data_IF_648553484747
#
_entry.id   IF_648553484747
#
_cell.length_a   1.000
_cell.length_b   1.000
_cell.length_c   1.000
_cell.angle_alpha   90.00
_cell.angle_beta   90.00
_cell.angle_gamma   90.00
#
_symmetry.space_group_name_H-M   'P 1'
#
loop_
_entity.id
_entity.type
_entity.pdbx_description
1 polymer ?
#
# COMPACT_ATOMS: atom_id res chain seq x y z
N UNK A 1 4.05 3.80 7.55
CA UNK A 1 4.88 2.31 8.36
C UNK A 1 4.50 2.57 9.25
N UNK A 2 5.52 3.11 10.42
CA UNK A 2 5.90 2.66 11.66
C UNK A 2 4.41 2.93 12.30
N UNK A 3 3.92 3.81 12.19
CA UNK A 3 2.60 3.70 13.13
C UNK A 3 1.95 2.75 12.82
N UNK A 4 1.91 2.65 11.75
CA UNK A 4 0.71 1.09 11.66
C UNK A 4 1.22 -0.21 11.78
N UNK A 5 2.76 -0.41 11.91
CA UNK A 5 3.84 -1.48 12.18
C UNK A 5 3.31 -1.36 13.83
N UNK A 6 3.25 -0.36 14.67
CA UNK A 6 3.31 -0.24 16.19
C UNK A 6 1.60 -0.66 16.22
N UNK A 7 0.54 -0.42 15.68
CA UNK A 7 -0.88 -0.61 15.45
C UNK A 7 -0.88 -2.04 15.64
N UNK A 8 -0.18 -3.06 14.85
CA UNK A 8 -0.18 -4.54 13.96
C UNK A 8 0.62 -5.17 14.97
N UNK A 9 1.29 -4.76 16.25
CA UNK A 9 2.05 -5.01 16.75
C UNK A 9 3.73 -5.70 16.22
N UNK A 10 3.85 -5.12 15.34
CA UNK A 10 4.88 -5.77 14.23
C UNK A 10 6.44 -5.41 15.01
N UNK A 11 7.27 -6.43 14.50
CA UNK A 11 8.77 -6.05 14.93
C UNK A 11 9.25 -5.10 13.82
N UNK A 12 9.51 -3.68 14.84
CA UNK A 12 10.19 -2.14 13.49
C UNK A 12 11.50 -3.14 12.96
N UNK A 13 12.01 -3.84 13.58
CA UNK A 13 13.69 -4.40 12.69
C UNK A 13 13.01 -5.77 11.94
N UNK A 14 12.23 -6.09 11.94
CA UNK A 14 11.92 -7.96 10.97
C UNK A 14 10.86 -6.97 10.36
N UNK A 15 10.03 -6.34 10.70
CA UNK A 15 8.94 -6.15 9.63
C UNK A 15 8.74 -5.29 8.97
N UNK A 16 9.62 -4.03 9.69
CA UNK A 16 9.44 -2.62 8.30
C UNK A 16 10.79 -2.77 7.87
N UNK A 17 10.80 -2.50 6.48
CA UNK A 17 11.31 -2.54 5.55
C UNK A 17 11.02 -1.31 5.06
N UNK A 18 12.31 -0.14 5.22
CA UNK A 18 12.50 1.43 4.41
C UNK A 18 13.97 1.96 4.13
N UNK A 19 13.53 2.78 3.08
CA UNK A 19 15.34 3.38 2.27
C UNK A 19 15.89 2.29 1.41
N UNK A 20 17.24 1.66 2.42
CA UNK A 20 17.88 0.96 1.55
C UNK A 20 17.34 -0.46 1.40
N UNK A 21 16.85 -0.81 2.66
CA UNK A 21 15.68 -2.28 3.15
C UNK A 21 14.79 -2.60 1.86
N UNK A 22 14.25 -1.51 1.41
CA UNK A 22 13.09 -1.24 0.80
C UNK A 22 12.94 -2.25 -0.61
N UNK A 23 13.66 -2.55 -1.00
CA UNK A 23 14.66 -2.94 -2.18
C UNK A 23 13.75 -4.53 -3.29
N UNK A 24 13.86 -4.78 -4.09
CA UNK A 24 13.30 -5.72 -4.85
C UNK A 24 13.58 -6.69 -4.50
N UNK A 25 14.77 -7.28 -4.17
CA UNK A 25 16.10 -8.49 -3.97
C UNK A 25 15.64 -8.69 -2.54
N UNK A 26 15.07 -7.91 -1.49
CA UNK A 26 14.02 -7.93 -0.43
C UNK A 26 12.96 -8.72 -0.18
N UNK A 27 12.25 -8.19 -1.17
CA UNK A 27 10.69 -8.89 -0.84
C UNK A 27 10.75 -10.13 -1.68
N UNK A 28 11.52 -10.24 -2.81
CA UNK A 28 11.83 -11.86 -3.65
C UNK A 28 11.96 -13.03 -2.94
N UNK A 29 13.18 -12.51 -2.11
CA UNK A 29 13.62 -13.40 -0.91
C UNK A 29 13.21 -13.44 0.36
N UNK A 30 11.86 -12.91 0.75
CA UNK A 30 11.57 -12.99 2.22
C UNK A 30 10.62 -14.18 1.69
N UNK A 31 10.14 -15.01 2.77
CA UNK A 31 8.91 -15.75 3.39
C UNK A 31 8.25 -15.03 3.38
N UNK A 32 6.78 -14.30 2.89
CA UNK A 32 5.67 -13.44 2.74
C UNK A 32 4.52 -14.30 3.43
N UNK A 33 4.39 -16.20 3.22
CA UNK A 33 3.30 -16.74 3.79
C UNK A 33 3.42 -16.69 5.25
N UNK A 34 3.78 -16.06 6.11
CA UNK A 34 3.84 -15.90 7.39
C UNK A 34 2.89 -14.33 7.99
N UNK A 35 2.99 -13.69 7.10
CA UNK A 35 2.92 -12.24 7.06
C UNK A 35 1.11 -12.06 6.85
N UNK A 36 0.25 -11.70 7.77
CA UNK A 36 -1.42 -11.51 7.32
C UNK A 36 -1.52 -10.10 6.89
N UNK A 37 -0.66 -8.87 7.08
CA UNK A 37 -0.63 -7.47 6.78
C UNK A 37 0.35 -7.43 5.95
N UNK A 38 0.14 -7.31 4.76
CA UNK A 38 1.58 -6.72 3.92
C UNK A 38 1.25 -5.39 3.32
N UNK A 39 2.28 -4.32 3.08
CA UNK A 39 1.84 -2.87 3.00
C UNK A 39 3.24 -2.35 2.24
N UNK A 40 2.94 -2.33 1.03
CA UNK A 40 3.52 -1.25 0.21
C UNK A 40 3.02 0.17 0.29
N UNK A 41 3.99 1.06 0.45
CA UNK A 41 3.83 2.67 0.59
C UNK A 41 4.70 3.27 -0.22
N UNK A 42 4.87 3.04 -1.56
CA UNK A 42 5.19 3.75 -2.64
C UNK A 42 5.09 4.35 -3.90
N UNK A 43 5.57 4.25 -4.86
CA UNK A 43 5.20 4.83 -6.08
C UNK A 43 4.37 3.51 -7.14
N UNK A 44 3.51 3.20 -7.32
CA UNK A 44 2.35 2.71 -8.64
C UNK A 44 2.84 3.41 -9.82
N UNK A 45 3.14 2.64 -10.36
CA UNK A 45 3.85 2.82 -12.04
C UNK A 45 2.71 1.88 -13.15
N UNK A 46 2.61 2.66 -13.99
CA UNK A 46 1.39 2.11 -15.22
C UNK A 46 2.50 1.67 -16.43
N UNK A 47 2.21 0.95 -17.08
CA UNK A 47 2.96 0.44 -18.49
C UNK A 47 2.89 1.89 -19.41
N UNK A 48 4.43 2.29 -19.80
CA UNK A 48 4.82 3.15 -20.63
C UNK A 48 5.21 4.72 -19.62
N UNK A 49 5.05 4.66 -18.08
CA UNK A 49 5.93 5.46 -17.85
C UNK A 49 7.24 5.36 -17.37
N UNK A 50 7.53 4.62 -17.85
CA UNK A 50 9.48 4.47 -17.63
C UNK A 50 9.48 3.72 -18.79
N UNK A 51 10.94 3.60 -19.78
CA UNK A 51 10.99 3.26 -20.92
C UNK A 51 11.46 2.00 -21.10
N UNK A 52 10.65 1.09 -21.34
CA UNK A 52 10.43 -0.40 -21.13
C UNK A 52 10.00 -1.05 -20.38
N UNK A 53 8.94 -0.72 -19.71
CA UNK A 53 7.83 -0.70 -18.45
C UNK A 53 6.62 -0.60 -19.81
N UNK A 54 6.18 -2.05 -19.44
CA UNK A 54 5.08 -2.67 -19.98
C UNK A 54 4.47 -3.45 -19.67
N UNK A 55 4.35 -3.23 -18.09
CA UNK A 55 3.59 -3.54 -17.66
C UNK A 55 4.03 -2.83 -16.32
N UNK A 56 2.34 -3.16 -15.23
CA UNK A 56 2.15 -2.27 -13.92
C UNK A 56 3.54 -2.59 -12.90
N UNK A 57 3.79 -2.38 -12.01
CA UNK A 57 4.74 -2.17 -11.21
C UNK A 57 5.02 -1.11 -10.00
N UNK A 58 5.37 -1.44 -8.67
CA UNK A 58 5.41 -0.55 -7.43
C UNK A 58 7.37 -0.43 -7.40
N UNK A 59 7.27 0.97 -7.17
CA UNK A 59 8.90 1.30 -7.72
C UNK A 59 9.26 1.08 -6.39
N UNK A 60 10.45 0.31 -6.07
CA UNK A 60 11.19 0.20 -5.08
C UNK A 60 12.59 1.17 -4.72
N UNK A 61 12.96 0.57 -3.75
CA UNK A 61 14.77 1.32 -3.77
C UNK A 61 15.90 0.81 -4.71
N UNK A 62 16.28 1.79 -5.65
CA UNK A 62 17.11 1.49 -7.12
C UNK A 62 18.14 1.02 -6.36
N UNK A 63 18.06 -0.22 -7.38
CA UNK A 63 19.25 -1.23 -6.78
C UNK A 63 20.80 -0.67 -6.75
N UNK A 64 21.35 -0.02 -7.56
CA UNK A 64 22.61 1.29 -7.27
C UNK A 64 22.68 1.45 -5.94
N UNK A 65 21.82 2.02 -5.28
CA UNK A 65 21.35 3.04 -4.04
C UNK A 65 21.39 1.28 -3.01
N UNK A 66 20.85 0.73 -3.01
CA UNK A 66 20.40 -0.41 -2.26
C UNK A 66 21.48 -1.54 -2.47
N UNK A 67 22.91 -1.61 -3.19
CA UNK A 67 23.17 -2.35 -3.70
C UNK A 67 23.48 -3.91 -3.81
N UNK A 68 21.91 -3.94 -4.46
CA UNK A 68 21.65 -5.19 -4.50
C UNK A 68 21.03 -5.49 -6.11
N UNK A 69 20.87 -7.15 -6.57
CA UNK A 69 20.76 -7.22 -7.75
C UNK A 69 18.90 -6.85 -8.13
N UNK A 70 18.83 -6.57 -9.60
CA UNK A 70 17.21 -6.35 -9.90
C UNK A 70 17.23 -4.93 -10.58
N UNK A 71 16.11 -4.71 -10.90
CA UNK A 71 15.59 -3.26 -11.80
C UNK A 71 15.17 -2.20 -10.73
N UNK A 72 15.02 -2.27 -9.31
CA UNK A 72 14.06 -1.25 -8.32
C UNK A 72 12.68 -1.69 -8.73
N UNK A 73 11.95 -2.46 -9.38
CA UNK A 73 10.73 -2.54 -9.82
C UNK A 73 10.06 -4.36 -9.11
N UNK A 74 8.91 -3.75 -8.89
CA UNK A 74 8.43 -5.02 -8.54
C UNK A 74 7.01 -5.06 -9.60
N UNK A 75 7.21 -5.80 -10.69
CA UNK A 75 6.62 -6.27 -11.71
C UNK A 75 5.47 -6.98 -11.28
N UNK A 76 4.31 -6.77 -12.14
CA UNK A 76 2.96 -7.76 -11.98
C UNK A 76 3.44 -9.58 -11.91
N UNK A 77 4.58 -9.76 -13.22
CA UNK A 77 5.50 -10.78 -13.48
C UNK A 77 5.75 -11.29 -11.72
N UNK A 78 6.73 -10.70 -11.54
CA UNK A 78 6.82 -11.17 -9.83
C UNK A 78 6.24 -11.15 -8.89
N UNK A 79 5.23 -10.07 -8.98
CA UNK A 79 4.36 -10.22 -7.92
C UNK A 79 3.40 -11.91 -8.03
N UNK A 80 3.44 -12.06 -9.07
CA UNK A 80 2.23 -13.78 -9.19
C UNK A 80 3.83 -14.96 -8.84
N UNK A 81 4.80 -14.41 -8.54
CA UNK A 81 5.69 -15.16 -8.47
C UNK A 81 5.95 -15.91 -6.75
N UNK A 82 5.20 -14.53 -5.79
CA UNK A 82 5.07 -14.58 -4.64
C UNK A 82 4.37 -15.70 -3.82
N UNK A 83 4.80 -15.70 -2.74
CA UNK A 83 3.59 -16.91 -1.72
C UNK A 83 3.01 -15.99 -0.64
N UNK A 84 2.01 -15.96 -0.48
CA UNK A 84 1.25 -15.00 0.22
C UNK A 84 0.16 -16.13 0.69
N UNK A 85 -0.09 -15.76 2.37
CA UNK A 85 -1.12 -15.99 3.00
C UNK A 85 -1.66 -14.91 3.54
N UNK A 86 -2.10 -13.90 2.80
CA UNK A 86 -2.22 -12.31 3.59
C UNK A 86 -3.52 -12.38 3.80
N UNK A 87 -4.30 -12.10 4.65
CA UNK A 87 -5.36 -11.40 5.35
C UNK A 87 -5.51 -10.14 4.21
N UNK A 88 -4.69 -9.14 4.04
CA UNK A 88 -4.79 -7.77 3.55
C UNK A 88 -3.21 -7.74 2.69
N UNK A 89 -3.36 -7.25 1.76
CA UNK A 89 -2.36 -6.21 0.93
C UNK A 89 -2.74 -4.95 0.52
N UNK A 90 -1.79 -4.20 0.83
CA UNK A 90 -2.56 -2.52 0.90
C UNK A 90 -1.50 -1.83 0.47
N UNK A 91 -1.77 -1.33 -0.57
CA UNK A 91 -1.36 -0.31 -1.60
C UNK A 91 -1.08 0.84 -1.39
N UNK A 92 -0.65 1.71 -0.90
CA UNK A 92 -0.65 2.51 -0.39
C UNK A 92 0.36 3.56 -1.36
N UNK A 93 -0.48 3.65 -3.10
CA UNK A 93 0.63 4.33 -4.17
C UNK A 93 -0.52 4.51 -4.99
N UNK A 94 -0.25 5.55 -5.78
CA UNK A 94 -1.00 6.42 -6.68
C UNK A 94 -1.47 5.21 -7.78
N UNK A 95 -2.59 5.35 -8.30
CA UNK A 95 -3.01 3.98 -9.68
C UNK A 95 -2.92 3.03 -9.31
N UNK A 96 -2.80 2.47 -8.30
CA UNK A 96 -2.61 1.10 -8.02
C UNK A 96 -3.92 0.67 -8.62
N UNK A 97 -5.24 1.05 -8.82
CA UNK A 97 -6.70 0.82 -9.32
C UNK A 97 -6.86 1.02 -10.44
N UNK A 98 -6.15 1.90 -11.32
CA UNK A 98 -6.21 2.56 -12.43
C UNK A 98 -6.64 1.46 -13.90
N UNK A 99 -7.02 1.09 -14.33
CA UNK A 99 -7.18 0.21 -15.28
C UNK A 99 -6.52 1.23 -16.75
N UNK A 100 -6.23 0.20 -17.73
CA UNK A 100 -5.43 0.66 -18.95
C UNK A 100 -6.05 1.89 -19.48
N UNK A 101 -6.44 2.50 -19.06
CA UNK A 101 -7.28 4.26 -19.85
C UNK A 101 -8.49 3.89 -20.83
N UNK A 102 -9.28 3.01 -20.71
CA UNK A 102 -10.06 2.40 -21.38
C UNK A 102 -11.11 1.65 -20.74
N UNK A 103 -11.85 2.16 -19.72
CA UNK A 103 -13.00 1.54 -19.63
C UNK A 103 -13.21 0.55 -18.67
N UNK A 104 -12.92 0.63 -17.46
CA UNK A 104 -13.23 0.34 -16.10
C UNK A 104 -13.05 -1.13 -15.39
N UNK A 105 -12.17 -1.95 -16.16
CA UNK A 105 -11.70 -2.98 -15.09
C UNK A 105 -10.82 -2.36 -13.73
N UNK A 106 -11.79 -2.25 -13.19
CA UNK A 106 -11.17 -0.92 -11.83
C UNK A 106 -10.16 -1.96 -10.82
N UNK A 107 -9.55 -3.38 -11.21
CA UNK A 107 -8.62 -4.45 -10.17
C UNK A 107 -7.54 -4.10 -11.58
N UNK A 108 -6.87 -3.14 -11.32
CA UNK A 108 -4.89 -3.17 -11.87
C UNK A 108 -4.43 -4.71 -12.26
N UNK A 109 -4.44 -4.91 -13.34
CA UNK A 109 -3.12 -6.30 -13.25
C UNK A 109 -2.59 -6.57 -12.16
N UNK A 110 -1.96 -5.54 -11.60
CA UNK A 110 -0.84 -5.56 -10.50
C UNK A 110 -2.03 -6.46 -8.91
N UNK A 111 -2.84 -5.83 -9.07
CA UNK A 111 -4.20 -6.37 -8.07
C UNK A 111 -4.68 -7.51 -7.69
N UNK A 112 -4.93 -8.20 -9.50
CA UNK A 112 -5.21 -9.24 -10.03
C UNK A 112 -3.94 -9.81 -9.20
N UNK A 113 -2.70 -9.76 -9.68
CA UNK A 113 -1.64 -10.50 -9.52
C UNK A 113 -1.44 -11.11 -7.52
N UNK A 114 -1.59 -9.88 -6.93
CA UNK A 114 -1.41 -10.08 -5.57
C UNK A 114 -2.59 -11.02 -4.95
N UNK A 115 -4.10 -11.07 -5.53
CA UNK A 115 -4.42 -12.08 -5.59
C UNK A 115 -4.69 -13.50 -5.72
N UNK A 116 -3.81 -13.46 -6.99
CA UNK A 116 -3.67 -14.72 -7.67
C UNK A 116 -2.31 -15.39 -6.67
N UNK A 117 -1.21 -14.37 -5.92
CA UNK A 117 -0.24 -14.28 -4.90
C UNK A 117 -0.22 -15.41 -3.53
N UNK A 118 -2.13 -14.96 -3.26
CA UNK A 118 -2.49 -15.71 -2.15
C UNK A 118 -3.31 -14.53 -1.11
N UNK A 119 -3.51 -13.23 -1.69
CA UNK A 119 -3.89 -12.03 -1.06
C UNK A 119 -5.19 -12.67 -0.95
N UNK A 120 -6.03 -12.36 0.29
CA UNK A 120 -7.61 -12.71 0.35
C UNK A 120 -8.55 -11.19 -0.16
N UNK A 121 -7.77 -9.80 0.38
CA UNK A 121 -8.35 -8.45 0.08
C UNK A 121 -7.18 -7.59 -0.14
N UNK A 122 -7.90 -6.58 -0.71
CA UNK A 122 -6.71 -5.63 -1.36
C UNK A 122 -7.33 -4.41 -0.94
N UNK A 123 -6.71 -3.29 0.01
CA UNK A 123 -6.90 -2.03 -0.17
C UNK A 123 -6.19 -1.12 -1.27
N UNK A 124 -6.77 -0.81 -2.58
CA UNK A 124 -5.85 0.25 -3.07
C UNK A 124 -6.16 1.77 -3.25
N UNK A 125 -5.85 2.23 -4.03
CA UNK A 125 -6.06 3.65 -4.30
C UNK A 125 -6.59 3.91 -5.74
N UNK A 126 -7.54 4.61 -6.16
CA UNK A 126 -7.66 4.61 -7.42
C UNK A 126 -7.51 6.05 -7.96
N UNK A 127 -6.87 6.67 -7.89
CA UNK A 127 -6.84 8.54 -8.02
C UNK A 127 -4.96 8.46 -7.24
N UNK A 128 -4.28 9.47 -7.26
CA UNK A 128 -3.35 9.87 -6.58
C UNK A 128 -3.89 10.90 -5.28
N UNK A 129 -3.29 9.88 -4.33
CA UNK A 129 -3.56 10.64 -3.33
C UNK A 129 -2.40 11.53 -2.31
N UNK A 130 -3.41 12.39 -1.49
CA UNK A 130 -2.46 12.80 -0.36
C UNK A 130 -1.33 12.12 0.24
N UNK A 131 -0.51 12.73 0.78
CA UNK A 131 0.10 11.30 1.57
C UNK A 131 -0.32 11.80 3.01
N UNK A 132 -0.73 12.65 3.42
CA UNK A 132 -1.04 12.98 4.83
C UNK A 132 -2.23 12.01 4.81
N UNK A 133 -3.37 12.62 4.12
CA UNK A 133 -4.50 12.04 4.41
C UNK A 133 -5.02 10.47 4.16
N UNK A 134 -3.57 9.73 2.94
CA UNK A 134 -3.58 8.12 3.29
C UNK A 134 -2.61 7.49 4.55
N UNK A 135 -1.54 8.52 4.65
CA UNK A 135 -1.68 7.66 6.44
C UNK A 135 -2.42 7.65 7.37
N UNK A 136 -3.01 9.04 7.23
CA UNK A 136 -4.27 9.22 8.44
C UNK A 136 -5.28 8.34 8.32
N UNK A 137 -5.89 8.06 7.42
CA UNK A 137 -6.70 6.89 6.95
C UNK A 137 -6.33 5.60 7.45
N UNK A 138 -5.03 5.04 6.82
CA UNK A 138 -4.68 3.79 6.74
C UNK A 138 -4.30 3.87 8.44
N UNK A 139 -3.67 4.34 9.02
CA UNK A 139 -3.33 4.33 10.09
C UNK A 139 -4.46 4.20 11.59
N UNK A 140 -5.23 5.16 11.10
CA UNK A 140 -6.67 4.72 12.02
C UNK A 140 -7.33 3.96 11.91
N UNK A 141 -7.63 2.72 10.48
CA UNK A 141 -8.16 1.93 10.18
C UNK A 141 -7.48 0.76 11.06
N UNK A 142 -6.41 0.63 10.98
CA UNK A 142 -5.35 -0.34 11.67
C UNK A 142 -5.84 -0.41 12.89
N UNK A 143 -5.81 0.59 13.08
CA UNK A 143 -5.84 1.01 15.28
C UNK A 143 -6.86 0.53 15.35
N UNK A 144 -7.78 0.24 14.44
CA UNK A 144 -9.28 0.44 15.04
C UNK A 144 -9.35 -1.26 14.60
N UNK A 145 -9.18 -1.84 14.03
CA UNK A 145 -8.79 -3.33 13.72
C UNK A 145 -7.74 -3.76 14.76
N UNK A 146 -7.03 -3.40 14.94
CA UNK A 146 -5.96 -3.51 16.42
C UNK A 146 -6.57 -3.94 18.07
N UNK A 147 -7.72 -3.12 18.24
CA UNK A 147 -8.74 -2.40 19.41
C UNK A 147 -9.24 -3.50 19.43
N UNK A 148 -10.87 -3.88 18.28
CA UNK A 148 -11.34 -4.92 17.91
C UNK A 148 -11.39 -5.70 16.87
N UNK A 149 -10.73 -7.08 17.30
CA UNK A 149 -10.83 -7.81 16.53
C UNK A 149 -11.95 -8.74 15.91
N UNK A 150 -13.26 -8.13 16.22
CA UNK A 150 -14.66 -8.84 15.71
C UNK A 150 -15.22 -7.54 14.94
N UNK A 151 -14.44 -6.65 14.53
CA UNK A 151 -14.66 -5.49 13.48
C UNK A 151 -14.03 -5.73 12.03
N UNK A 152 -15.21 -5.95 11.19
CA UNK A 152 -14.76 -6.37 9.73
C UNK A 152 -14.12 -5.04 9.06
N UNK A 153 -12.98 -5.40 8.26
CA UNK A 153 -12.12 -4.47 7.23
C UNK A 153 -13.39 -3.69 6.68
N UNK A 154 -14.12 -3.52 6.40
CA UNK A 154 -15.16 -2.57 5.56
C UNK A 154 -15.96 -1.78 6.99
N UNK A 155 -16.05 -2.44 7.96
CA UNK A 155 -16.53 -1.39 9.05
C UNK A 155 -15.37 -0.59 9.46
N UNK A 156 -13.94 -1.56 9.94
CA UNK A 156 -13.43 -0.48 10.09
C UNK A 156 -12.50 0.38 8.78
N UNK A 157 -13.13 0.48 7.61
CA UNK A 157 -12.62 1.30 6.97
C UNK A 157 -13.66 2.64 7.07
N UNK A 158 -14.65 2.02 6.76
CA UNK A 158 -16.13 2.98 7.02
C UNK A 158 -15.69 3.91 8.44
N UNK A 159 -15.56 3.44 9.20
CA UNK A 159 -15.12 4.21 10.72
C UNK A 159 -13.85 5.40 10.89
N UNK A 160 -13.20 4.63 9.67
CA UNK A 160 -11.80 5.84 9.60
C UNK A 160 -12.22 6.75 8.81
N UNK A 161 -12.62 6.36 7.89
CA UNK A 161 -13.43 7.23 6.90
C UNK A 161 -14.16 8.99 7.59
N UNK A 162 -15.03 8.03 8.51
CA UNK A 162 -16.18 9.44 9.13
C UNK A 162 -15.19 9.70 9.83
N UNK A 163 -14.24 9.23 10.71
CA UNK A 163 -13.41 10.23 11.24
C UNK A 163 -12.72 11.47 10.65
N UNK A 164 -12.14 10.42 9.72
CA UNK A 164 -11.55 11.33 9.06
C UNK A 164 -12.86 12.72 8.48
N UNK A 165 -13.57 12.51 8.05
CA UNK A 165 -14.67 13.28 7.26
C UNK A 165 -15.42 14.40 8.69
N UNK A 166 -15.58 13.72 10.09
CA UNK A 166 -16.09 14.40 10.89
C UNK A 166 -14.94 15.52 11.45
N UNK A 167 -13.59 14.93 11.24
CA UNK A 167 -12.65 15.41 11.83
C UNK A 167 -12.13 16.85 11.51
N UNK A 168 -11.29 17.88 12.60
CA UNK A 168 -10.33 19.04 12.21
C UNK A 168 -10.12 19.42 10.59
N UNK A 169 -9.91 18.04 10.43
CA UNK A 169 -8.98 18.10 8.77
C UNK A 169 -7.30 17.81 8.76
N UNK A 170 -6.61 18.33 8.05
CA UNK A 170 -5.08 18.57 8.04
C UNK A 170 -4.72 19.85 9.24
N UNK A 171 -4.02 20.06 10.23
CA UNK A 171 -3.54 21.13 10.51
C UNK A 171 -2.35 21.22 11.14
N UNK A 172 -1.57 23.12 10.68
CA UNK A 172 -0.53 22.64 10.45
C UNK A 172 -0.11 23.98 11.67
N UNK A 173 0.45 23.84 12.26
CA UNK A 173 0.70 25.49 13.16
C UNK A 173 -0.37 25.80 14.03
N UNK A 174 -1.14 25.15 14.15
CA UNK A 174 -2.75 25.33 14.85
C UNK A 174 -3.78 26.11 14.03
N UNK A 175 -3.52 25.99 12.45
CA UNK A 175 -4.24 26.53 11.62
C UNK A 175 -5.17 25.60 10.50
N UNK A 176 -6.45 25.21 10.44
CA UNK A 176 -6.57 24.50 9.46
C UNK A 176 -6.47 24.45 8.00
N UNK A 177 -5.39 23.62 7.59
CA UNK A 177 -5.27 23.65 6.14
C UNK A 177 -6.05 23.10 5.32
N UNK A 178 -6.62 22.56 5.24
CA UNK A 178 -8.07 21.90 4.70
C UNK A 178 -8.56 20.08 5.57
N UNK A 179 -9.69 20.45 4.95
CA UNK A 179 -10.68 19.51 5.18
C UNK A 179 -10.29 17.99 4.42
N UNK A 180 -10.33 17.24 5.46
CA UNK A 180 -10.75 15.94 4.37
C UNK A 180 -11.89 15.53 3.63
N UNK A 181 -12.91 16.04 4.09
CA UNK A 181 -14.04 16.00 3.79
C UNK A 181 -14.61 16.31 2.34
N UNK A 182 -13.25 17.40 1.61
CA UNK A 182 -13.32 17.42 0.07
C UNK A 182 -12.94 16.76 -0.47
N UNK A 183 -13.75 16.69 -1.83
CA UNK A 183 -13.33 15.59 -2.72
C UNK A 183 -12.63 15.98 -3.10
N UNK A 184 -11.30 15.55 -3.64
CA UNK A 184 -10.12 16.14 -4.24
C UNK A 184 -10.34 15.48 -5.76
#
# INVERSE_FOLDING_TARGET
IREIATALGADAQQDVFLQLRANEEQVRKMDLSHHRVIMFATHGLVPGELNGLNQPALALTAPQLAHVNGDGLLTMEEVLQLKLNADWVVLSACNTAAGDGQGGDAVSGLGRAFFYAGSRALLVTNWPVETTSARALTTELFRRQAADAQLTRAQALRQAMLQLIDGPGYVQGGKSIYAYAHPL
#
